data_IF_484424352224
#
_entry.id   IF_484424352224
#
_cell.length_a   1.000
_cell.length_b   1.000
_cell.length_c   1.000
_cell.angle_alpha   90.00
_cell.angle_beta   90.00
_cell.angle_gamma   90.00
#
_symmetry.space_group_name_H-M   'P 1'
#
loop_
_entity.id
_entity.type
_entity.pdbx_description
1 polymer ?
#
# COMPACT_ATOMS: atom_id res chain seq x y z
N UNK A 1 4.02 -2.25 0.98
CA UNK A 1 4.06 -1.28 1.75
C UNK A 1 5.29 -0.95 2.31
N UNK A 2 5.60 0.01 2.90
CA UNK A 2 6.79 0.38 3.67
C UNK A 2 7.00 0.23 4.67
N UNK A 3 7.53 -0.11 5.78
CA UNK A 3 7.29 0.12 7.42
C UNK A 3 7.52 1.96 7.61
N UNK A 4 6.72 2.65 8.79
CA UNK A 4 7.01 4.28 9.41
C UNK A 4 8.21 4.01 9.72
N UNK A 5 8.03 5.70 10.04
CA UNK A 5 9.29 6.30 10.89
C UNK A 5 9.96 5.38 11.81
N UNK A 6 9.10 4.34 12.88
CA UNK A 6 9.57 3.51 13.61
C UNK A 6 9.51 2.41 13.33
N UNK A 7 9.89 2.02 12.00
CA UNK A 7 10.06 0.21 11.81
C UNK A 7 8.83 -0.70 11.63
N UNK A 8 7.74 -0.17 11.51
CA UNK A 8 6.38 -0.96 12.10
C UNK A 8 5.87 -1.04 10.86
N UNK A 9 5.54 -2.24 10.05
CA UNK A 9 4.63 -2.40 8.97
C UNK A 9 3.18 -1.56 9.08
N UNK A 10 2.45 -0.82 8.26
CA UNK A 10 1.20 -0.20 8.74
C UNK A 10 0.33 -1.61 8.32
N UNK A 11 -0.50 -1.34 9.39
CA UNK A 11 -1.68 -2.61 8.93
C UNK A 11 -2.66 -2.08 7.49
N UNK A 12 -2.64 -3.17 6.90
CA UNK A 12 -3.05 -2.93 5.37
C UNK A 12 -4.88 -2.61 5.74
N UNK A 13 -5.10 -3.41 6.61
CA UNK A 13 -6.78 -3.24 7.35
C UNK A 13 -6.96 -1.77 7.53
N UNK A 14 -6.08 -0.70 7.85
CA UNK A 14 -6.45 0.51 8.44
C UNK A 14 -5.95 1.48 7.53
N UNK A 15 -5.44 0.82 6.39
CA UNK A 15 -5.39 2.43 4.92
C UNK A 15 -6.51 2.31 4.95
N UNK A 16 -6.69 3.33 4.61
CA UNK A 16 -8.05 4.41 3.96
C UNK A 16 -7.29 3.87 2.83
N UNK A 17 -8.17 3.14 1.87
CA UNK A 17 -8.00 3.23 0.32
C UNK A 17 -9.37 2.89 -0.14
N UNK A 18 -9.24 2.80 -1.23
CA UNK A 18 -10.53 2.70 -2.16
C UNK A 18 -11.51 1.26 -1.94
N UNK A 19 -12.47 1.23 -2.33
CA UNK A 19 -13.13 -0.49 -2.44
C UNK A 19 -12.72 -1.09 -3.21
N UNK A 20 -12.13 -0.77 -4.39
CA UNK A 20 -11.36 -1.32 -5.71
C UNK A 20 -10.15 -2.44 -5.02
N UNK A 21 -9.16 -1.10 -4.29
CA UNK A 21 -8.15 -1.29 -3.87
C UNK A 21 -8.03 -2.74 -3.10
N UNK A 22 -7.27 -3.55 -3.97
CA UNK A 22 -6.67 -5.36 -3.29
C UNK A 22 -6.05 -5.45 -2.08
N UNK A 23 -6.07 -5.78 -1.31
CA UNK A 23 -5.05 -6.10 -0.46
C UNK A 23 -4.57 -7.84 -1.09
N UNK A 24 -2.94 -8.06 -1.71
CA UNK A 24 -2.84 -9.49 -1.79
C UNK A 24 -1.53 -9.69 -1.44
N UNK A 25 -0.84 -10.88 -1.40
CA UNK A 25 0.20 -11.01 -0.61
C UNK A 25 1.17 -11.29 -2.24
N UNK A 26 2.44 -10.65 -2.15
CA UNK A 26 3.54 -11.49 -2.92
C UNK A 26 4.11 -12.82 -2.84
N UNK A 27 5.15 -13.03 -3.72
CA UNK A 27 5.19 -14.31 -3.36
C UNK A 27 6.54 -14.79 -2.30
N UNK A 28 6.71 -13.54 -1.38
CA UNK A 28 7.88 -13.47 -0.30
C UNK A 28 6.81 -13.00 0.66
N UNK A 29 5.92 -13.60 0.34
CA UNK A 29 4.34 -13.38 1.40
C UNK A 29 4.77 -11.70 2.30
N UNK A 30 4.66 -10.88 1.37
CA UNK A 30 4.88 -9.41 1.69
C UNK A 30 3.33 -8.68 1.58
N UNK A 31 2.76 -7.95 2.23
CA UNK A 31 1.19 -7.05 1.76
C UNK A 31 1.60 -6.81 0.64
N UNK A 32 1.12 -6.24 -0.56
CA UNK A 32 1.31 -6.00 -1.64
C UNK A 32 -0.69 -4.83 -1.60
N UNK A 33 -0.46 -3.57 -1.93
CA UNK A 33 -1.78 -3.19 -2.63
C UNK A 33 -1.93 -3.20 -4.28
N UNK A 34 -2.68 -3.21 -4.68
CA UNK A 34 -3.28 -3.48 -6.33
C UNK A 34 -4.10 -2.35 -6.48
N UNK A 35 -3.81 -1.43 -7.00
CA UNK A 35 -4.75 -0.52 -7.68
C UNK A 35 -5.18 -0.28 -9.02
N UNK A 36 -6.27 0.09 -9.36
CA UNK A 36 -6.78 0.09 -10.71
C UNK A 36 -6.75 1.12 -11.54
N UNK A 37 -6.07 2.41 -10.62
CA UNK A 37 -5.58 3.62 -11.21
C UNK A 37 -4.88 4.65 -10.52
N UNK A 38 -3.68 5.56 -11.56
CA UNK A 38 -3.27 5.87 -10.81
C UNK A 38 -3.86 6.81 -9.47
N UNK A 39 -5.10 7.53 -9.79
CA UNK A 39 -5.52 8.21 -8.80
C UNK A 39 -5.99 7.48 -7.61
N UNK A 40 -6.61 6.27 -7.54
CA UNK A 40 -6.29 5.64 -6.35
C UNK A 40 -5.44 5.53 -5.58
N UNK A 41 -4.14 5.38 -6.23
CA UNK A 41 -2.53 5.68 -5.26
C UNK A 41 -2.48 6.84 -4.93
N UNK A 42 -2.61 8.04 -5.63
CA UNK A 42 -2.71 9.32 -5.17
C UNK A 42 -3.74 9.81 -4.04
N UNK A 43 -4.98 8.88 -3.84
CA UNK A 43 -5.70 9.03 -2.71
C UNK A 43 -5.42 8.10 -1.18
N UNK A 44 -4.58 7.06 -1.23
CA UNK A 44 -4.20 6.39 -0.56
C UNK A 44 -2.99 6.74 0.04
N UNK A 45 -1.92 7.63 -0.40
CA UNK A 45 -0.93 8.86 -0.25
C UNK A 45 -1.43 9.73 0.62
N UNK A 46 -2.38 10.47 0.31
CA UNK A 46 -3.55 11.46 0.53
C UNK A 46 -3.60 11.21 1.99
N UNK A 47 -4.58 10.02 2.41
CA UNK A 47 -5.55 9.86 3.15
C UNK A 47 -4.95 9.07 4.28
N UNK A 48 -2.94 8.45 4.12
CA UNK A 48 -2.79 7.80 5.16
C UNK A 48 -1.18 8.59 5.51
N UNK A 49 -1.39 9.52 6.27
CA UNK A 49 -0.34 10.11 6.85
C UNK A 49 1.27 9.39 7.08
N UNK A 50 1.86 9.12 6.48
CA UNK A 50 3.64 8.62 6.35
C UNK A 50 3.19 7.30 5.52
N UNK A 51 2.27 6.93 4.98
CA UNK A 51 1.89 5.84 4.11
C UNK A 51 3.05 6.22 3.04
N UNK A 52 3.94 4.75 2.81
CA UNK A 52 5.11 5.39 1.78
C UNK A 52 5.08 3.95 0.68
N UNK A 53 4.80 4.23 -0.19
CA UNK A 53 4.71 2.94 -1.08
C UNK A 53 5.72 2.79 -1.88
N UNK A 54 6.31 1.62 -2.14
CA UNK A 54 7.42 0.94 -2.90
C UNK A 54 6.70 0.62 -4.46
N UNK A 55 7.22 1.17 -5.63
CA UNK A 55 6.74 0.59 -6.35
C UNK A 55 7.44 -0.77 -7.04
N UNK A 56 6.34 -1.84 -7.15
CA UNK A 56 6.87 -3.49 -7.35
C UNK A 56 7.68 -3.48 -8.63
N UNK A 57 8.87 -3.83 -9.16
CA UNK A 57 8.95 -3.68 -11.11
C UNK A 57 9.71 -5.33 -10.71
N UNK A 58 9.00 -6.23 -11.19
CA UNK A 58 9.05 -7.81 -11.30
C UNK A 58 10.38 -7.67 -12.38
N UNK A 59 11.50 -8.11 -11.78
CA UNK A 59 12.44 -8.97 -12.41
C UNK A 59 12.58 -9.81 -12.76
#
# INVERSE_FOLDING_TARGET
>A
VMPDETGKMPDPKKLSITSTTMIVLDKDENPVLLFESDWAIDWAIDRNTGLKLASIHGT
#
